data_IF_767338473515
#
_entry.id   IF_767338473515
#
_cell.length_a   1.000
_cell.length_b   1.000
_cell.length_c   1.000
_cell.angle_alpha   90.00
_cell.angle_beta   90.00
_cell.angle_gamma   90.00
#
_symmetry.space_group_name_H-M   'P 1'
#
loop_
_entity.id
_entity.type
_entity.pdbx_description
1 polymer ?
#
# COMPACT_ATOMS: atom_id res chain seq x y z
N UNK A 1 30.06 -20.12 -0.46
CA UNK A 1 29.12 -19.73 -2.07
C UNK A 1 29.35 -18.79 -2.13
N UNK A 2 30.06 -18.19 -3.50
CA UNK A 2 29.91 -16.48 -3.40
C UNK A 2 28.63 -16.03 -4.19
N UNK A 3 27.72 -15.14 -4.56
CA UNK A 3 26.46 -14.82 -4.90
C UNK A 3 27.80 -13.59 -5.83
N UNK A 4 26.97 -13.75 -7.47
CA UNK A 4 27.72 -12.80 -8.29
C UNK A 4 26.25 -11.64 -8.38
N UNK A 5 26.83 -10.43 -7.91
CA UNK A 5 26.20 -9.10 -7.93
C UNK A 5 25.17 -8.93 -8.90
N UNK A 6 25.71 -9.04 -10.63
CA UNK A 6 25.62 -8.84 -12.11
C UNK A 6 24.45 -9.92 -11.84
N UNK A 7 23.99 -11.31 -11.55
CA UNK A 7 23.29 -12.22 -11.61
C UNK A 7 21.79 -11.87 -10.85
N UNK A 8 22.09 -11.67 -9.50
CA UNK A 8 21.53 -10.88 -8.36
C UNK A 8 20.42 -9.62 -9.56
N UNK A 9 21.01 -8.64 -10.16
CA UNK A 9 20.87 -7.38 -10.22
C UNK A 9 19.45 -7.60 -11.71
N UNK A 10 20.54 -8.71 -12.75
CA UNK A 10 19.62 -9.37 -13.54
C UNK A 10 18.14 -10.08 -13.45
N UNK A 11 18.22 -10.79 -11.95
CA UNK A 11 16.87 -11.26 -11.42
C UNK A 11 15.83 -10.49 -10.58
N UNK A 12 16.72 -9.85 -10.16
CA UNK A 12 15.57 -8.45 -9.72
C UNK A 12 14.65 -7.45 -10.53
N UNK A 13 16.00 -7.15 -11.56
CA UNK A 13 15.50 -6.56 -13.09
C UNK A 13 14.00 -7.64 -13.49
N UNK A 14 14.00 -8.65 -14.01
CA UNK A 14 13.65 -9.22 -14.65
C UNK A 14 11.98 -9.56 -13.57
N UNK A 15 11.90 -9.73 -12.30
CA UNK A 15 11.12 -9.48 -11.49
C UNK A 15 10.37 -8.69 -11.73
N UNK A 16 11.12 -7.34 -11.38
CA UNK A 16 10.31 -6.08 -11.19
C UNK A 16 9.63 -5.33 -12.94
N UNK A 17 10.48 -5.39 -13.58
CA UNK A 17 9.56 -5.38 -15.07
C UNK A 17 8.84 -6.48 -15.50
N UNK A 18 8.38 -7.80 -15.24
CA UNK A 18 7.92 -8.61 -15.41
C UNK A 18 8.25 -9.22 -16.66
N UNK A 19 9.29 -9.01 -17.53
CA UNK A 19 9.74 -9.36 -18.82
C UNK A 19 11.34 -9.63 -19.16
N UNK A 20 11.49 -10.80 -19.58
CA UNK A 20 13.25 -10.63 -20.17
C UNK A 20 13.59 -9.56 -20.89
N UNK A 21 12.84 -9.29 -21.87
CA UNK A 21 13.14 -8.07 -22.27
C UNK A 21 12.80 -6.46 -22.10
N UNK A 22 12.02 -6.40 -21.55
CA UNK A 22 12.03 -4.89 -20.47
C UNK A 22 13.05 -4.91 -19.34
N UNK A 23 13.56 -5.89 -18.64
CA UNK A 23 14.63 -5.81 -17.75
C UNK A 23 16.08 -5.86 -18.50
N UNK A 24 16.32 -6.46 -19.44
CA UNK A 24 17.04 -6.41 -20.75
C UNK A 24 17.74 -4.59 -21.06
N UNK A 25 16.04 -4.11 -21.39
CA UNK A 25 16.05 -2.86 -21.76
C UNK A 25 16.66 -1.78 -20.21
N UNK A 26 16.19 -1.87 -19.46
CA UNK A 26 16.61 -1.17 -18.22
C UNK A 26 17.81 -1.53 -17.58
N UNK A 27 18.63 -2.67 -17.91
CA UNK A 27 19.95 -3.12 -17.50
C UNK A 27 21.15 -2.78 -18.75
N UNK A 28 20.49 -1.55 -19.80
CA UNK A 28 20.84 -1.14 -20.95
C UNK A 28 21.93 -2.96 -21.61
N UNK A 29 21.25 -4.12 -21.87
CA UNK A 29 22.57 -5.00 -21.66
C UNK A 29 21.19 -5.51 -22.93
N UNK A 30 21.79 -7.47 -23.20
CA UNK A 30 20.77 -8.12 -24.26
C UNK A 30 19.88 -8.57 -23.74
N UNK A 31 18.66 -9.30 -24.08
CA UNK A 31 17.90 -10.24 -23.60
C UNK A 31 18.83 -11.51 -23.01
N UNK A 32 19.60 -11.78 -24.02
CA UNK A 32 20.20 -12.96 -23.78
C UNK A 32 20.49 -13.04 -22.46
N UNK A 33 21.79 -11.97 -22.78
CA UNK A 33 22.41 -12.15 -21.27
C UNK A 33 21.62 -11.71 -19.80
N UNK A 34 20.62 -11.02 -19.93
CA UNK A 34 19.38 -11.20 -18.98
C UNK A 34 19.66 -12.62 -18.72
N UNK A 35 18.88 -13.44 -19.89
CA UNK A 35 18.65 -15.05 -19.61
C UNK A 35 20.17 -15.82 -19.10
N UNK A 36 20.94 -15.47 -19.51
CA UNK A 36 22.37 -16.09 -19.44
C UNK A 36 22.59 -15.89 -17.50
N UNK A 37 22.49 -14.65 -17.02
CA UNK A 37 22.64 -14.14 -15.94
C UNK A 37 21.64 -15.07 -15.05
N UNK A 38 20.83 -14.72 -15.31
CA UNK A 38 19.52 -15.88 -14.50
C UNK A 38 19.66 -17.39 -14.45
N UNK A 39 20.31 -17.56 -15.39
CA UNK A 39 20.21 -19.19 -15.76
C UNK A 39 21.64 -19.48 -14.80
N UNK A 40 22.55 -18.50 -15.09
CA UNK A 40 23.66 -19.27 -13.98
C UNK A 40 23.56 -18.79 -12.85
N UNK A 41 23.03 -17.87 -12.41
CA UNK A 41 22.34 -17.82 -10.88
C UNK A 41 21.29 -19.08 -10.81
N UNK A 42 20.32 -19.79 -11.10
CA UNK A 42 19.84 -20.84 -11.17
C UNK A 42 20.14 -22.18 -11.01
N UNK A 43 21.39 -21.92 -12.42
CA UNK A 43 22.61 -23.13 -12.10
C UNK A 43 23.60 -23.87 -11.01
N UNK A 44 23.61 -22.62 -9.75
CA UNK A 44 24.67 -21.87 -9.38
C UNK A 44 23.46 -22.52 -7.89
N UNK A 45 22.19 -22.56 -7.95
CA UNK A 45 21.60 -22.33 -6.47
C UNK A 45 20.92 -23.77 -6.68
N UNK A 46 20.95 -24.56 -7.89
CA UNK A 46 20.50 -25.95 -7.82
C UNK A 46 18.56 -25.93 -8.02
N UNK A 47 17.88 -24.81 -8.42
CA UNK A 47 16.57 -24.19 -7.84
C UNK A 47 16.13 -23.30 -8.89
N UNK A 48 15.14 -23.58 -9.52
CA UNK A 48 14.60 -22.25 -10.15
C UNK A 48 14.01 -21.25 -9.41
N UNK A 49 14.32 -20.54 -10.18
CA UNK A 49 14.13 -18.45 -9.16
C UNK A 49 13.56 -17.73 -10.19
N UNK A 50 12.75 -17.99 -10.98
CA UNK A 50 11.79 -17.11 -11.94
C UNK A 50 10.75 -18.33 -12.39
N UNK A 51 9.85 -18.45 -12.37
CA UNK A 51 8.61 -18.42 -13.37
C UNK A 51 8.35 -17.79 -14.61
N UNK A 52 8.33 -18.49 -15.73
CA UNK A 52 8.73 -17.15 -16.79
C UNK A 52 7.52 -17.20 -17.15
N UNK A 53 6.57 -16.90 -16.80
CA UNK A 53 4.57 -16.80 -16.77
C UNK A 53 5.10 -14.84 -17.39
N UNK A 54 3.44 -14.79 -17.78
CA UNK A 54 3.65 -12.91 -18.30
C UNK A 54 2.84 -12.69 -17.38
N UNK A 55 2.95 -11.71 -16.48
CA UNK A 55 4.16 -11.59 -15.76
C UNK A 55 4.99 -12.29 -15.63
N UNK A 56 6.71 -12.08 -15.41
CA UNK A 56 7.50 -12.97 -14.83
C UNK A 56 7.28 -13.04 -13.66
N UNK A 57 7.28 -13.95 -12.54
CA UNK A 57 7.23 -14.17 -11.34
C UNK A 57 8.33 -15.25 -10.45
N UNK A 58 8.63 -14.37 -9.30
CA UNK A 58 9.74 -14.91 -8.40
C UNK A 58 9.22 -16.33 -8.00
N UNK A 59 9.73 -17.47 -8.04
CA UNK A 59 9.52 -18.68 -7.18
C UNK A 59 9.48 -18.11 -5.51
N UNK A 60 9.41 -18.76 -4.67
CA UNK A 60 9.69 -18.78 -2.91
C UNK A 60 10.93 -19.12 -2.98
N UNK A 61 12.25 -19.16 -3.52
CA UNK A 61 13.57 -19.59 -3.45
C UNK A 61 14.05 -17.70 -4.36
N UNK A 62 13.39 -17.97 -5.53
CA UNK A 62 13.93 -16.45 -6.20
C UNK A 62 13.35 -15.08 -5.45
N UNK A 63 12.19 -15.12 -4.48
CA UNK A 63 12.10 -14.13 -4.02
C UNK A 63 13.02 -13.58 -2.47
N UNK A 64 13.56 -14.38 -2.31
CA UNK A 64 15.03 -14.74 -1.43
C UNK A 64 15.72 -13.63 -1.77
N UNK A 65 16.49 -14.17 -3.29
CA UNK A 65 17.59 -13.46 -3.86
C UNK A 65 17.00 -12.17 -4.16
N UNK A 66 16.01 -12.36 -4.68
CA UNK A 66 15.00 -10.56 -5.10
C UNK A 66 15.45 -9.76 -3.53
N UNK A 67 14.86 -10.08 -2.62
CA UNK A 67 14.84 -9.21 -1.57
C UNK A 67 16.46 -8.72 -1.20
N UNK A 68 17.77 -9.58 -1.16
CA UNK A 68 19.03 -9.48 -1.33
C UNK A 68 19.43 -8.57 -2.34
N UNK A 69 19.15 -9.02 -3.47
CA UNK A 69 19.40 -7.96 -4.81
C UNK A 69 19.33 -6.48 -4.44
N UNK A 70 17.65 -6.32 -3.49
CA UNK A 70 17.59 -4.99 -3.47
C UNK A 70 17.78 -4.72 -2.44
N UNK A 71 18.21 -4.83 -1.34
CA UNK A 71 19.10 -5.10 0.33
C UNK A 71 20.03 -4.45 -0.35
N UNK A 72 20.61 -5.09 -1.30
CA UNK A 72 22.46 -4.70 -1.47
C UNK A 72 22.16 -3.29 -2.62
N UNK A 73 21.49 -3.13 -3.43
CA UNK A 73 20.96 -2.23 -4.04
C UNK A 73 21.23 -0.87 -3.43
N UNK A 74 20.35 -0.83 -2.28
CA UNK A 74 20.37 0.33 -0.94
C UNK A 74 21.07 0.63 -0.37
N UNK A 75 22.26 -0.40 -0.13
CA UNK A 75 23.51 -0.61 0.83
C UNK A 75 24.60 0.18 -0.24
N UNK A 76 24.52 0.33 -1.05
CA UNK A 76 25.64 0.26 -2.50
C UNK A 76 25.25 1.98 -2.30
N UNK A 77 23.99 2.41 -2.65
CA UNK A 77 23.37 3.56 -3.01
C UNK A 77 23.78 4.38 -1.85
N UNK A 78 24.14 4.19 -0.71
CA UNK A 78 24.16 4.49 0.66
C UNK A 78 25.45 5.06 0.69
N UNK A 79 26.22 4.04 0.60
CA UNK A 79 27.66 3.67 0.19
C UNK A 79 28.25 5.02 -0.69
N UNK A 80 27.64 4.70 -1.97
CA UNK A 80 28.09 6.01 -2.76
C UNK A 80 27.79 7.67 -2.64
N UNK A 81 26.67 7.24 -2.10
CA UNK A 81 26.32 8.90 -1.44
C UNK A 81 26.83 9.59 -0.28
N UNK A 82 27.65 8.59 0.70
CA UNK A 82 28.50 9.24 1.32
C UNK A 82 30.02 9.46 0.61
N UNK A 83 30.10 8.70 -0.12
CA UNK A 83 31.44 8.94 -0.86
C UNK A 83 31.16 10.28 -1.78
N UNK A 84 30.10 11.15 -2.08
CA UNK A 84 30.20 11.95 -2.64
C UNK A 84 30.47 11.62 -4.16
N UNK A 85 29.92 10.27 -4.51
CA UNK A 85 30.23 9.94 -6.03
C UNK A 85 28.55 9.86 -6.59
N UNK A 86 28.98 11.11 -7.32
CA UNK A 86 27.75 12.04 -7.90
C UNK A 86 28.12 11.84 -9.40
N UNK A 87 26.73 11.11 -9.99
CA UNK A 87 26.98 11.20 -11.79
C UNK A 87 25.57 10.65 -12.35
N UNK A 88 25.06 10.50 -13.52
CA UNK A 88 24.34 10.43 -14.25
C UNK A 88 24.66 8.64 -14.52
N UNK A 89 25.41 8.13 -14.27
CA UNK A 89 25.98 6.79 -14.09
C UNK A 89 25.65 5.85 -13.04
N UNK A 90 25.31 6.17 -11.46
CA UNK A 90 24.76 5.31 -10.17
C UNK A 90 23.07 5.12 -10.69
N UNK A 91 22.91 4.02 -10.68
CA UNK A 91 21.43 3.65 -10.87
C UNK A 91 21.12 4.63 -9.87
N UNK A 92 19.70 4.88 -9.43
CA UNK A 92 19.18 5.73 -8.32
C UNK A 92 18.52 4.32 -7.59
N UNK A 93 18.71 4.54 -6.56
CA UNK A 93 17.92 3.33 -5.70
C UNK A 93 16.45 3.59 -5.71
N UNK A 94 15.61 2.62 -5.79
CA UNK A 94 14.05 2.28 -5.62
C UNK A 94 13.94 1.73 -4.20
N UNK A 95 13.14 2.60 -3.39
CA UNK A 95 12.56 1.93 -2.86
C UNK A 95 10.92 1.03 -2.37
N UNK A 96 10.77 0.11 -2.60
CA UNK A 96 9.54 -0.42 -2.66
C UNK A 96 8.78 -0.40 -1.29
N UNK A 97 7.48 -0.03 -1.22
CA UNK A 97 6.46 0.58 -0.46
C UNK A 97 5.30 0.26 -0.73
N UNK A 98 4.41 -0.62 -0.11
CA UNK A 98 3.03 -0.53 0.19
C UNK A 98 2.46 0.24 0.64
N UNK A 99 1.23 0.74 0.25
CA UNK A 99 0.52 1.77 1.16
C UNK A 99 -1.09 1.60 0.44
N UNK A 100 -1.83 1.81 1.55
CA UNK A 100 -3.18 1.22 1.18
C UNK A 100 -4.06 2.60 0.27
N UNK A 101 -4.67 2.83 -0.43
CA UNK A 101 -5.56 3.79 -1.27
C UNK A 101 -6.03 4.95 -0.58
N UNK A 102 -6.00 5.10 0.88
CA UNK A 102 -6.71 6.12 1.49
C UNK A 102 -5.59 6.73 1.87
N UNK A 103 -4.45 5.98 2.49
CA UNK A 103 -3.09 6.72 3.21
C UNK A 103 -2.57 7.57 1.80
N UNK A 104 -2.55 7.00 0.88
CA UNK A 104 -1.98 7.14 -0.27
C UNK A 104 -2.88 8.87 -0.69
N UNK A 105 -4.30 9.13 -0.84
CA UNK A 105 -4.90 9.62 -1.49
C UNK A 105 -4.95 10.85 -0.06
N UNK A 106 -4.69 10.76 1.31
CA UNK A 106 -4.57 11.51 1.99
C UNK A 106 -3.67 12.23 2.79
N UNK A 107 -2.01 11.31 3.33
CA UNK A 107 -1.33 12.35 4.00
C UNK A 107 -0.09 11.37 3.41
N UNK A 108 0.32 10.09 2.90
CA UNK A 108 1.22 9.51 2.42
C UNK A 108 2.64 10.36 1.28
N UNK A 109 1.50 11.19 0.28
CA UNK A 109 2.14 11.98 -0.23
C UNK A 109 3.21 13.44 0.33
N UNK A 110 2.41 13.71 1.37
CA UNK A 110 3.45 14.20 2.54
C UNK A 110 4.47 13.62 2.71
N UNK A 111 4.90 12.26 3.05
CA UNK A 111 6.03 11.53 3.56
C UNK A 111 6.54 11.32 2.23
N UNK A 112 6.46 10.98 0.87
CA UNK A 112 7.08 11.18 0.29
C UNK A 112 8.20 12.31 -0.19
N UNK A 113 7.31 13.66 0.09
CA UNK A 113 7.74 14.66 -0.28
C UNK A 113 8.87 15.27 0.40
N UNK A 114 8.92 15.09 2.07
CA UNK A 114 9.82 14.64 2.95
C UNK A 114 10.47 13.94 2.46
N UNK A 115 10.18 12.77 2.28
CA UNK A 115 11.36 12.55 1.94
C UNK A 115 12.20 12.43 1.25
N UNK A 116 12.37 12.87 -0.09
CA UNK A 116 12.45 13.26 -1.49
C UNK A 116 13.10 14.33 -1.07
N UNK A 117 13.30 15.68 0.14
CA UNK A 117 14.21 16.52 0.29
C UNK A 117 15.22 15.96 1.14
N UNK A 118 15.18 14.65 1.59
CA UNK A 118 16.58 13.90 2.39
C UNK A 118 17.05 13.02 1.59
N UNK A 119 16.86 12.02 0.41
CA UNK A 119 17.33 11.14 0.24
C UNK A 119 17.32 11.38 -1.38
N UNK A 120 17.82 10.79 -2.13
CA UNK A 120 17.91 10.96 -3.51
C UNK A 120 17.61 9.29 -4.08
N UNK A 121 17.06 8.72 -3.30
CA UNK A 121 16.26 7.20 -3.50
C UNK A 121 14.98 7.69 -3.81
N UNK A 122 14.24 6.85 -5.17
CA UNK A 122 12.94 6.99 -5.45
C UNK A 122 12.24 6.00 -4.73
N UNK A 123 10.58 6.43 -4.54
CA UNK A 123 10.09 5.12 -4.07
C UNK A 123 9.02 4.53 -5.33
N UNK A 124 8.98 3.79 -5.20
CA UNK A 124 8.13 2.43 -6.19
C UNK A 124 6.89 2.38 -5.22
N UNK A 125 5.51 2.78 -5.41
CA UNK A 125 4.49 2.87 -4.49
C UNK A 125 3.87 1.80 -5.24
N UNK A 126 3.23 1.02 -4.30
CA UNK A 126 2.22 -0.37 -4.76
C UNK A 126 1.10 0.18 -3.96
N UNK A 127 0.10 0.42 -4.42
CA UNK A 127 -1.25 0.69 -3.85
C UNK A 127 -2.24 -0.90 -3.67
N UNK A 128 -2.25 -0.91 -2.54
CA UNK A 128 -3.15 -2.44 -1.82
C UNK A 128 -4.17 -2.01 -0.75
N UNK A 129 -5.21 -2.95 -0.48
CA UNK A 129 -5.84 -2.60 0.74
C UNK A 129 -4.93 -2.99 1.95
N UNK A 130 -5.34 -1.75 3.19
CA UNK A 130 -4.54 -2.22 3.96
C UNK A 130 -4.41 -3.24 5.13
N UNK A 131 -5.63 -4.06 5.03
CA UNK A 131 -5.85 -5.62 5.18
C UNK A 131 -4.88 -6.59 4.36
N UNK A 132 -3.82 -5.75 3.35
CA UNK A 132 -3.33 -6.79 2.50
C UNK A 132 -1.92 -6.37 1.99
N UNK A 133 -1.47 -5.35 2.35
CA UNK A 133 0.20 -5.02 2.05
C UNK A 133 0.58 -5.47 3.10
N UNK A 134 0.51 -6.24 4.43
CA UNK A 134 1.81 -6.89 5.24
C UNK A 134 1.71 -8.23 4.66
N UNK A 135 1.31 -8.84 3.28
CA UNK A 135 1.44 -9.51 2.55
C UNK A 135 2.44 -9.82 1.94
N UNK A 136 2.48 -8.63 1.21
CA UNK A 136 3.47 -7.93 0.31
C UNK A 136 4.97 -7.89 1.16
N UNK A 137 5.19 -7.43 2.01
CA UNK A 137 6.68 -7.34 3.23
C UNK A 137 6.33 -8.99 3.07
N UNK A 138 5.55 -9.97 3.92
CA UNK A 138 5.64 -11.49 4.43
C UNK A 138 6.82 -12.11 2.61
N UNK A 139 6.16 -12.02 1.71
CA UNK A 139 6.80 -12.05 0.09
C UNK A 139 8.22 -11.60 -0.39
N UNK A 140 7.97 -10.23 0.62
CA UNK A 140 9.44 -9.29 0.14
C UNK A 140 9.44 -8.43 -1.48
N UNK A 141 8.09 -8.59 -1.80
CA UNK A 141 7.62 -7.63 -2.99
C UNK A 141 8.06 -5.94 -2.48
N UNK A 142 7.45 -5.88 -1.69
CA UNK A 142 8.12 -4.48 -1.01
C UNK A 142 9.01 -4.61 0.21
N UNK A 143 9.97 -3.25 0.27
CA UNK A 143 10.94 -3.00 1.64
C UNK A 143 9.97 -2.28 2.99
N UNK A 144 8.80 -1.94 2.27
CA UNK A 144 8.04 -0.92 3.75
C UNK A 144 6.60 -1.27 3.39
N UNK A 145 5.76 -1.07 4.05
CA UNK A 145 3.90 -0.80 4.26
C UNK A 145 3.75 -0.06 4.72
N UNK A 146 2.61 0.41 4.92
CA UNK A 146 1.35 1.28 5.54
C UNK A 146 0.38 -0.09 5.57
N UNK A 147 0.13 -0.71 7.09
CA UNK A 147 -1.02 -1.59 7.16
C UNK A 147 -1.64 -1.67 8.27
N UNK A 148 -2.72 -2.51 8.38
CA UNK A 148 -3.43 -2.43 9.93
C UNK A 148 -3.16 -3.37 10.81
N UNK A 149 -2.32 -4.32 10.05
CA UNK A 149 -1.57 -5.01 11.02
C UNK A 149 -0.84 -4.76 11.99
N UNK A 150 -1.23 -5.07 13.31
CA UNK A 150 -0.18 -4.75 14.79
C UNK A 150 0.99 -5.54 14.90
N UNK A 151 0.75 -6.96 14.60
CA UNK A 151 1.51 -7.80 14.97
C UNK A 151 3.06 -7.69 13.80
N UNK A 152 4.28 -7.78 13.84
CA UNK A 152 5.20 -7.37 13.43
C UNK A 152 5.31 -8.35 12.63
N UNK A 153 5.92 -8.16 10.90
CA UNK A 153 6.28 -9.07 10.13
C UNK A 153 7.11 -9.48 10.43
N UNK A 154 7.99 -11.40 10.40
CA UNK A 154 8.94 -11.37 10.91
C UNK A 154 10.15 -10.81 9.86
N UNK A 155 11.50 -10.35 10.52
CA UNK A 155 12.24 -10.01 9.64
C UNK A 155 12.32 -8.07 9.54
N UNK A 156 11.01 -7.75 9.92
CA UNK A 156 10.47 -6.09 10.04
C UNK A 156 10.66 -5.54 11.64
N UNK A 157 10.78 -4.21 11.41
CA UNK A 157 10.34 -3.32 12.58
C UNK A 157 9.20 -2.59 12.25
N UNK A 158 8.70 -2.08 13.19
CA UNK A 158 6.72 -1.69 13.20
C UNK A 158 7.04 -0.31 14.51
N UNK A 159 5.91 0.72 13.21
CA UNK A 159 5.70 2.04 14.09
C UNK A 159 4.58 1.93 14.38
N UNK A 160 4.02 2.35 15.35
CA UNK A 160 2.64 2.97 15.31
C UNK A 160 2.49 4.26 14.83
N UNK A 161 1.64 4.23 13.93
CA UNK A 161 1.26 5.79 13.02
C UNK A 161 0.13 6.87 13.87
N UNK A 162 -0.84 5.72 14.27
CA UNK A 162 -1.93 6.59 14.62
C UNK A 162 -3.38 5.49 14.12
N UNK A 163 -3.99 6.24 13.83
CA UNK A 163 -5.70 5.80 12.78
C UNK A 163 -5.70 6.66 12.08
N UNK A 164 -6.28 6.07 11.22
CA UNK A 164 -7.53 7.04 10.18
C UNK A 164 -8.66 6.28 10.50
N UNK A 165 -9.75 7.66 10.47
CA UNK A 165 -10.97 7.83 10.75
C UNK A 165 -11.65 7.15 9.81
N UNK A 166 -12.63 6.69 9.43
CA UNK A 166 -13.98 7.02 8.44
C UNK A 166 -15.07 7.40 9.62
N UNK A 167 -16.02 7.45 8.64
CA UNK A 167 -17.59 8.27 8.82
C UNK A 167 -18.20 7.60 8.09
N UNK A 168 -19.30 6.63 8.44
CA UNK A 168 -20.40 6.10 8.18
C UNK A 168 -20.87 7.55 7.40
N UNK A 169 -21.59 7.94 5.81
CA UNK A 169 -21.81 9.28 5.35
C UNK A 169 -22.77 8.92 4.13
N UNK A 170 -23.78 9.49 3.95
CA UNK A 170 -24.39 10.15 2.69
C UNK A 170 -24.95 11.36 2.60
N UNK A 171 -25.61 11.64 0.94
CA UNK A 171 -26.21 12.84 1.21
C UNK A 171 -27.20 13.08 2.26
N UNK A 172 -27.60 14.25 2.49
CA UNK A 172 -29.12 14.35 2.96
C UNK A 172 -29.92 14.01 2.59
N UNK A 173 -30.43 14.07 1.24
CA UNK A 173 -31.87 13.41 0.25
C UNK A 173 -31.78 12.38 0.29
N UNK A 174 -30.05 11.60 0.61
CA UNK A 174 -30.43 9.74 0.37
C UNK A 174 -30.50 9.49 1.80
N UNK A 175 -30.10 10.19 2.93
CA UNK A 175 -30.88 9.72 4.10
C UNK A 175 -31.87 9.85 4.37
N UNK A 176 -32.94 11.18 3.57
CA UNK A 176 -34.18 11.14 4.26
C UNK A 176 -34.95 10.45 3.52
N UNK A 177 -34.37 9.70 2.17
CA UNK A 177 -35.02 8.85 1.71
C UNK A 177 -34.73 7.61 1.87
N UNK A 178 -33.90 6.83 2.78
CA UNK A 178 -33.60 5.73 3.25
C UNK A 178 -33.42 5.35 4.90
N UNK A 179 -33.10 6.83 5.45
CA UNK A 179 -33.18 6.45 7.21
C UNK A 179 -34.06 7.43 8.02
N UNK A 180 -34.95 7.66 7.24
CA UNK A 180 -36.05 8.21 7.75
C UNK A 180 -36.70 7.88 8.82
N UNK A 181 -36.53 6.69 9.02
CA UNK A 181 -36.73 6.01 10.24
C UNK A 181 -36.42 5.62 11.00
N UNK A 182 -35.14 5.95 10.94
CA UNK A 182 -33.43 5.71 11.67
C UNK A 182 -32.55 4.71 10.72
N UNK A 183 -31.26 4.96 11.29
CA UNK A 183 -30.51 3.65 10.60
C UNK A 183 -30.62 2.01 11.51
N UNK A 184 -30.94 1.42 11.20
CA UNK A 184 -31.58 0.21 11.65
C UNK A 184 -31.57 -1.29 10.35
N UNK A 185 -31.50 -2.36 10.80
CA UNK A 185 -31.18 -3.85 10.31
C UNK A 185 -32.04 -3.44 9.22
N UNK A 186 -33.07 -3.12 9.13
CA UNK A 186 -34.23 -2.98 7.38
C UNK A 186 -34.03 -1.43 6.58
N UNK A 187 -33.36 -0.62 7.27
CA UNK A 187 -33.04 0.53 6.31
C UNK A 187 -31.68 0.32 5.79
N UNK A 188 -30.62 -0.53 6.52
CA UNK A 188 -29.52 -0.82 5.92
C UNK A 188 -29.49 -2.15 4.97
N UNK A 189 -30.66 -3.36 5.12
CA UNK A 189 -30.61 -4.05 4.03
C UNK A 189 -30.91 -3.18 3.04
N UNK A 190 -31.93 -2.10 2.66
CA UNK A 190 -32.45 -1.76 1.59
C UNK A 190 -31.76 -0.82 1.23
N UNK A 191 -31.24 0.16 2.02
CA UNK A 191 -30.52 0.82 1.45
C UNK A 191 -29.07 0.84 0.68
N UNK A 192 -28.72 1.12 -0.53
CA UNK A 192 -27.47 0.73 -1.61
C UNK A 192 -26.03 1.87 -0.42
N UNK A 193 -25.32 0.33 -1.10
CA UNK A 193 -24.03 0.50 0.08
C UNK A 193 -22.74 0.69 -0.99
N UNK A 194 -22.02 1.91 -1.17
CA UNK A 194 -20.71 1.65 -1.58
C UNK A 194 -19.67 1.00 -0.81
N UNK A 195 -18.78 0.24 -1.73
CA UNK A 195 -18.01 -0.99 -0.83
C UNK A 195 -16.92 -1.11 -1.89
N UNK A 196 -15.56 -0.66 -1.47
CA UNK A 196 -14.15 -0.44 -2.43
C UNK A 196 -13.74 -1.38 -3.37
N UNK A 197 -14.01 -2.84 -3.23
CA UNK A 197 -13.91 -4.00 -3.73
C UNK A 197 -14.32 -5.20 -2.46
N UNK A 198 -13.96 -6.19 -3.18
CA UNK A 198 -14.55 -7.21 -2.72
C UNK A 198 -13.61 -7.58 -1.21
N UNK A 199 -12.82 -7.42 -0.78
CA UNK A 199 -12.16 -7.36 0.13
C UNK A 199 -12.50 -6.38 1.52
N UNK A 200 -13.02 -5.44 1.13
CA UNK A 200 -12.80 -4.42 1.51
C UNK A 200 -14.44 -4.67 2.75
N UNK A 201 -14.09 -4.63 4.58
CA UNK A 201 -14.97 -5.10 4.90
C UNK A 201 -15.76 -3.88 6.11
N UNK A 202 -15.38 -2.59 5.62
CA UNK A 202 -15.50 -1.56 6.70
C UNK A 202 -17.08 -1.51 6.57
N UNK A 203 -17.98 -1.10 5.36
CA UNK A 203 -19.31 -1.27 5.84
C UNK A 203 -20.37 -2.24 6.45
N UNK A 204 -19.30 -3.59 6.33
CA UNK A 204 -20.04 -4.29 7.29
C UNK A 204 -19.90 -4.97 8.59
N UNK A 205 -18.75 -4.36 9.02
CA UNK A 205 -18.23 -3.88 10.22
C UNK A 205 -19.31 -3.09 10.85
N UNK A 206 -19.21 -1.82 10.25
CA UNK A 206 -20.17 -0.97 10.60
C UNK A 206 -21.88 -1.47 10.97
N UNK A 207 -22.12 -2.16 9.38
CA UNK A 207 -23.49 -3.11 9.82
C UNK A 207 -23.39 -3.71 11.18
N UNK A 208 -22.87 -4.45 11.08
CA UNK A 208 -22.77 -5.41 12.14
C UNK A 208 -23.14 -4.92 13.41
N UNK A 209 -22.15 -3.97 13.99
CA UNK A 209 -22.42 -2.70 15.28
C UNK A 209 -23.99 -2.20 15.27
N UNK A 210 -24.38 -2.12 14.34
CA UNK A 210 -26.47 -1.42 14.22
C UNK A 210 -27.49 -2.58 14.31
N UNK A 211 -26.88 -3.68 13.40
CA UNK A 211 -27.90 -5.04 13.49
C UNK A 211 -27.57 -6.54 14.05
N UNK A 212 -26.27 -6.07 15.07
CA UNK A 212 -25.83 -7.53 15.44
C UNK A 212 -24.95 -9.01 14.22
N UNK A 213 -25.46 -9.79 14.50
CA UNK A 213 -25.04 -10.74 13.39
C UNK A 213 -25.85 -11.21 12.33
N UNK A 214 -26.80 -10.41 12.04
CA UNK A 214 -28.36 -10.96 11.21
C UNK A 214 -26.94 -10.51 9.48
N UNK A 215 -27.59 -11.68 8.67
CA UNK A 215 -27.28 -11.69 7.49
C UNK A 215 -27.69 -10.19 6.97
N UNK A 216 -26.76 -9.59 6.10
CA UNK A 216 -26.53 -8.21 5.47
C UNK A 216 -26.21 -8.54 3.88
N UNK A 217 -27.06 -8.14 2.86
CA UNK A 217 -27.47 -8.83 1.72
C UNK A 217 -27.91 -6.85 0.83
N UNK A 218 -27.03 -6.05 1.26
CA UNK A 218 -27.74 -4.55 0.68
C UNK A 218 -27.66 -4.84 -1.02
N UNK A 219 -28.36 -3.70 -1.94
CA UNK A 219 -28.01 -3.51 -3.25
C UNK A 219 -26.40 -3.17 -3.04
N UNK A 220 -25.17 -3.21 -4.06
CA UNK A 220 -23.79 -2.93 -4.04
C UNK A 220 -22.95 -2.13 -5.12
N UNK A 221 -22.73 -0.73 -5.08
CA UNK A 221 -21.95 -0.26 -5.94
C UNK A 221 -20.58 -0.75 -5.86
N UNK A 222 -19.81 -1.84 -6.55
CA UNK A 222 -18.35 -1.44 -6.30
C UNK A 222 -17.45 -0.55 -7.22
N UNK A 223 -16.82 0.30 -6.19
CA UNK A 223 -16.05 1.12 -6.91
C UNK A 223 -14.38 1.70 -6.34
N UNK A 224 -13.57 0.69 -7.15
CA UNK A 224 -12.07 0.60 -6.60
C UNK A 224 -11.23 2.02 -6.92
N UNK A 225 -11.68 3.27 -6.46
CA UNK A 225 -11.09 4.45 -6.42
C UNK A 225 -11.39 5.33 -5.44
N UNK A 226 -10.45 5.72 -4.14
CA UNK A 226 -11.38 6.44 -3.26
C UNK A 226 -11.79 7.55 -3.65
N UNK A 227 -10.99 8.75 -4.80
CA UNK A 227 -11.71 10.05 -5.14
C UNK A 227 -13.13 9.77 -5.82
N UNK A 228 -13.24 8.64 -6.53
CA UNK A 228 -14.57 8.16 -7.14
C UNK A 228 -15.37 7.13 -5.74
N UNK A 229 -15.28 7.12 -5.00
CA UNK A 229 -16.05 6.30 -4.11
C UNK A 229 -16.57 7.98 -3.15
N UNK A 230 -15.35 8.82 -3.08
CA UNK A 230 -16.16 10.31 -2.32
C UNK A 230 -17.60 10.78 -2.85
N UNK A 231 -17.18 10.71 -4.49
CA UNK A 231 -17.82 11.35 -5.67
C UNK A 231 -19.19 10.87 -6.02
N UNK A 232 -18.94 9.55 -5.74
CA UNK A 232 -20.36 8.98 -5.76
C UNK A 232 -21.29 8.76 -4.59
N UNK A 233 -20.65 9.30 -3.40
CA UNK A 233 -21.63 9.49 -2.47
C UNK A 233 -22.15 10.78 -2.08
N UNK A 234 -21.35 11.57 -2.72
CA UNK A 234 -21.63 13.15 -3.09
C UNK A 234 -22.93 12.96 -3.64
N UNK A 235 -22.84 12.01 -4.97
CA UNK A 235 -23.82 12.17 -6.20
C UNK A 235 -25.41 11.36 -5.64
N UNK A 236 -25.00 10.71 -4.17
CA UNK A 236 -26.28 10.32 -3.98
C UNK A 236 -26.40 8.71 -4.05
N UNK A 237 -25.30 8.31 -4.49
CA UNK A 237 -25.50 7.10 -5.49
C UNK A 237 -25.69 5.50 -3.64
N UNK A 238 -25.25 6.17 -3.09
CA UNK A 238 -25.27 5.07 -1.64
C UNK A 238 -24.73 5.84 -0.48
N UNK A 239 -24.81 5.05 0.69
CA UNK A 239 -24.01 5.72 1.89
C UNK A 239 -22.65 4.96 1.83
N UNK A 240 -21.44 4.87 2.90
CA UNK A 240 -20.53 4.07 3.06
C UNK A 240 -19.78 4.95 3.97
N UNK A 241 -18.12 3.86 4.09
CA UNK A 241 -16.96 4.48 5.44
C UNK A 241 -16.48 5.34 4.35
N UNK A 242 -16.26 6.54 4.72
CA UNK A 242 -15.69 7.45 3.80
C UNK A 242 -14.48 7.82 4.97
N UNK A 243 -13.16 7.93 4.31
CA UNK A 243 -12.08 8.60 5.19
C UNK A 243 -12.09 9.88 5.38
N UNK A 244 -12.27 10.22 6.83
CA UNK A 244 -13.13 11.51 7.55
C UNK A 244 -11.56 12.71 6.68
N UNK A 245 -10.79 13.05 6.49
CA UNK A 245 -9.48 13.69 5.52
C UNK A 245 -10.69 13.80 3.96
N UNK A 246 -10.84 13.31 3.53
CA UNK A 246 -11.11 13.12 2.71
C UNK A 246 -13.03 13.92 2.28
N UNK A 247 -13.28 14.13 3.36
CA UNK A 247 -14.74 14.66 3.50
C UNK A 247 -14.87 15.79 4.08
N UNK A 248 -13.98 16.17 5.21
CA UNK A 248 -14.37 17.08 5.95
C UNK A 248 -15.07 18.30 5.41
N UNK A 249 -14.33 19.09 4.09
CA UNK A 249 -15.51 20.32 3.29
C UNK A 249 -16.08 19.92 3.17
N UNK A 250 -16.67 18.47 3.21
CA UNK A 250 -18.28 18.20 2.36
C UNK A 250 -19.41 17.91 3.65
N UNK A 251 -18.67 17.21 5.56
CA UNK A 251 -19.15 17.43 6.43
C UNK A 251 -19.59 19.01 6.80
N UNK A 252 -18.22 19.75 6.67
CA UNK A 252 -18.61 21.13 7.32
C UNK A 252 -19.69 21.97 6.54
N UNK A 253 -19.34 21.51 5.39
CA UNK A 253 -20.62 22.37 4.26
C UNK A 253 -21.88 21.46 4.50
N UNK A 254 -22.24 20.70 4.92
CA UNK A 254 -23.74 19.92 5.12
C UNK A 254 -24.19 19.22 3.61
N UNK A 255 -23.34 18.76 2.79
CA UNK A 255 -23.21 18.31 1.01
C UNK A 255 -23.26 16.77 1.85
N UNK A 256 -22.59 16.68 2.66
CA UNK A 256 -22.90 14.99 3.50
C UNK A 256 -22.98 15.47 5.11
N UNK A 257 -23.86 13.91 5.42
CA UNK A 257 -24.59 13.91 6.96
C UNK A 257 -23.61 12.40 7.12
N UNK A 258 -23.00 12.33 9.01
CA UNK A 258 -23.38 10.91 9.21
C UNK A 258 -24.57 10.67 9.50
N UNK A 259 -24.85 8.83 8.92
CA UNK A 259 -25.64 8.06 9.28
C UNK A 259 -26.39 8.31 10.45
N UNK A 260 -25.94 8.27 11.33
CA UNK A 260 -25.99 8.43 12.74
C UNK A 260 -24.68 9.02 13.59
N UNK A 261 -25.46 9.69 15.23
CA UNK A 261 -24.04 9.94 15.93
C UNK A 261 -23.40 8.87 16.13
N UNK A 262 -21.95 9.22 16.00
CA UNK A 262 -20.62 8.58 16.27
C UNK A 262 -20.43 7.24 15.19
N UNK A 263 -21.23 7.50 14.15
CA UNK A 263 -20.86 6.19 13.17
C UNK A 263 -19.42 6.43 12.33
N UNK A 264 -18.42 6.42 13.77
CA UNK A 264 -17.57 5.61 13.29
C UNK A 264 -16.47 4.75 13.36
N UNK A 265 -15.60 4.50 12.48
CA UNK A 265 -14.30 3.41 12.39
C UNK A 265 -13.22 4.04 12.93
N UNK A 266 -12.41 3.67 13.86
CA UNK A 266 -10.92 4.22 13.62
C UNK A 266 -10.29 2.77 13.62
N UNK A 267 -9.68 2.93 12.68
CA UNK A 267 -8.83 1.56 11.72
C UNK A 267 -7.02 2.05 12.23
N UNK A 268 -6.48 1.34 13.12
CA UNK A 268 -5.28 1.93 13.44
C UNK A 268 -4.44 1.41 12.06
N UNK A 269 -3.10 2.36 12.06
CA UNK A 269 -2.05 2.18 10.90
C UNK A 269 -0.92 1.88 11.43
N UNK A 270 -0.08 1.27 10.84
CA UNK A 270 1.01 1.06 11.49
C UNK A 270 2.11 1.07 10.01
N UNK A 271 3.23 1.41 10.37
CA UNK A 271 4.70 2.10 9.74
C UNK A 271 5.43 0.40 9.76
N UNK A 272 5.34 -0.47 8.77
CA UNK A 272 6.49 -1.74 8.97
C UNK A 272 7.63 -1.80 7.93
N UNK A 273 8.89 -2.04 8.42
CA UNK A 273 9.96 -2.16 6.87
C UNK A 273 10.76 -3.14 7.73
N UNK A 274 11.30 -3.48 6.52
CA UNK A 274 12.94 -4.51 7.26
C UNK A 274 13.79 -4.19 7.63
N UNK A 275 14.71 -4.83 8.80
CA UNK A 275 15.72 -4.31 9.02
C UNK A 275 16.87 -4.12 8.60
N UNK A 276 16.90 -2.95 7.58
CA UNK A 276 18.23 -3.01 6.77
C UNK A 276 18.43 -1.34 7.45
N UNK A 277 20.00 -2.13 7.48
CA UNK A 277 20.79 -0.33 8.05
C UNK A 277 21.11 0.52 7.01
N UNK A 278 20.18 0.82 6.48
CA UNK A 278 20.39 2.06 5.19
C UNK A 278 19.72 3.46 5.93
N UNK A 279 20.57 4.09 5.24
CA UNK A 279 20.70 5.69 5.52
C UNK A 279 19.13 6.56 4.73
N UNK A 280 18.87 5.71 3.74
CA UNK A 280 17.66 5.78 2.80
C UNK A 280 16.59 5.58 3.30
N UNK A 281 16.48 4.19 3.82
CA UNK A 281 15.45 3.61 4.95
C UNK A 281 15.21 4.36 6.44
N UNK A 282 16.00 5.06 6.93
CA UNK A 282 15.88 5.44 7.77
C UNK A 282 15.28 7.00 7.56
N UNK A 283 15.46 7.82 6.50
CA UNK A 283 15.21 8.94 6.16
C UNK A 283 13.63 9.07 5.52
N UNK A 284 13.28 7.51 4.45
CA UNK A 284 11.86 7.13 4.77
C UNK A 284 11.43 6.78 5.92
N UNK A 285 11.47 6.14 7.12
CA UNK A 285 10.80 6.17 8.03
C UNK A 285 10.61 7.51 8.78
N UNK A 286 11.23 8.48 8.86
CA UNK A 286 11.29 9.78 9.40
C UNK A 286 10.31 10.28 8.83
N UNK A 287 10.17 9.95 7.22
CA UNK A 287 9.31 10.64 6.95
C UNK A 287 8.03 10.45 7.00
N UNK A 288 7.78 9.21 6.86
CA UNK A 288 6.65 8.95 7.51
C UNK A 288 6.16 9.06 8.63
N UNK A 289 6.78 8.70 9.67
CA UNK A 289 6.15 9.04 11.04
C UNK A 289 6.00 9.98 11.38
N UNK A 290 6.63 11.59 10.64
CA UNK A 290 6.28 12.77 10.39
C UNK A 290 5.12 13.30 9.94
N UNK A 291 4.79 12.69 8.68
CA UNK A 291 3.78 12.82 7.83
C UNK A 291 2.66 12.41 8.41
N UNK A 292 2.72 11.27 9.66
CA UNK A 292 1.39 10.24 9.90
C UNK A 292 0.59 11.35 11.27
N UNK A 293 1.59 12.53 11.57
CA UNK A 293 0.85 13.70 12.83
C UNK A 293 -0.36 13.53 12.06
N UNK A 294 -0.69 13.89 11.24
CA UNK A 294 -2.49 14.09 10.95
C UNK A 294 -3.46 12.92 11.04
N UNK A 295 -2.94 11.65 11.53
CA UNK A 295 -3.77 10.80 11.85
C UNK A 295 -4.42 10.87 13.05
N UNK A 296 -5.54 10.15 13.77
CA UNK A 296 -6.20 10.28 15.06
C UNK A 296 -4.94 9.64 16.09
N UNK A 297 -4.97 10.35 17.22
CA UNK A 297 -3.71 9.39 17.92
C UNK A 297 -4.36 8.60 18.74
N UNK A 298 -4.30 7.65 19.22
CA UNK A 298 -5.01 7.17 20.46
C UNK A 298 -4.70 7.34 21.84
N UNK A 299 -5.58 7.86 22.02
CA UNK A 299 -5.17 8.48 23.64
C UNK A 299 -5.35 6.64 24.53
#
# INVERSE_FOLDING_TARGET
MKIDHGNLRALAAVVREGSFERAASALNVTPSAVSQRVKALEARMGRLLVQRTVPAVPTPDGQVLVQLAEQTALLEHDALDRLGLEGDAVPHASIAVAVNHDSLETWFMEAARLFAARSRATLDLQSEDQDHTAALLRNGSVMGAVTALADPVQGCRIHPLGSMRYVATCTPEFHARHFAQGVNARSLASAPVLVFNRKDALQARFARKVMGDVPWQPPVWWLPSSRAFVQATLDGLGWTMNPLPLINEALESGRLVPLRARATEDVPLYWQHWRVNSQAMEALTQSVLAAAGKLVRRR
#
